data_IF_050758115620
#
_entry.id   IF_050758115620
#
_cell.length_a   1.000
_cell.length_b   1.000
_cell.length_c   1.000
_cell.angle_alpha   90.00
_cell.angle_beta   90.00
_cell.angle_gamma   90.00
#
_symmetry.space_group_name_H-M   'P 1'
#
loop_
_entity.id
_entity.type
_entity.pdbx_description
1 polymer ?
#
# COMPACT_ATOMS: atom_id res chain seq x y z
N UNK A 1 25.83 -8.92 3.94
CA UNK A 1 24.86 -8.64 4.63
C UNK A 1 23.50 -9.35 4.50
N UNK A 2 22.86 -9.94 5.66
CA UNK A 2 21.71 -11.00 6.09
C UNK A 2 22.13 -11.81 6.56
N UNK A 3 22.88 -12.07 7.76
CA UNK A 3 23.28 -12.86 8.80
C UNK A 3 21.76 -13.69 9.21
N UNK A 4 20.72 -13.19 9.10
CA UNK A 4 19.50 -13.44 9.84
C UNK A 4 18.33 -13.50 8.89
N UNK A 5 18.46 -13.55 7.34
CA UNK A 5 17.43 -13.66 6.33
C UNK A 5 16.98 -15.23 6.28
N UNK A 6 17.98 -16.26 7.02
CA UNK A 6 16.86 -17.50 7.28
C UNK A 6 16.31 -17.60 8.33
N UNK A 7 15.87 -16.04 9.20
CA UNK A 7 14.73 -16.54 10.63
C UNK A 7 13.92 -15.78 10.65
N UNK A 8 14.06 -15.17 9.03
CA UNK A 8 12.58 -14.02 8.92
C UNK A 8 11.80 -14.75 7.75
N UNK A 9 10.80 -14.93 8.14
CA UNK A 9 9.26 -15.73 6.51
C UNK A 9 9.54 -14.37 5.94
N UNK A 10 8.78 -13.11 6.80
CA UNK A 10 8.68 -12.13 5.87
C UNK A 10 8.30 -10.29 6.60
N UNK A 11 9.37 -9.66 5.77
CA UNK A 11 9.42 -8.14 6.51
C UNK A 11 8.18 -7.26 5.79
N UNK A 12 7.12 -6.80 6.86
CA UNK A 12 6.13 -6.10 6.74
C UNK A 12 6.55 -4.80 7.30
N UNK A 13 6.69 -3.48 6.11
CA UNK A 13 6.01 -2.47 5.85
C UNK A 13 5.22 -1.39 5.62
N UNK A 14 4.95 -0.21 5.99
CA UNK A 14 4.13 0.81 5.40
C UNK A 14 4.71 2.22 5.24
N UNK A 15 4.47 3.01 5.51
CA UNK A 15 5.03 4.44 5.10
C UNK A 15 4.79 4.77 3.34
N UNK A 16 4.76 4.05 2.82
CA UNK A 16 5.41 4.78 1.27
C UNK A 16 3.49 4.26 0.67
N UNK A 17 2.95 4.13 1.66
CA UNK A 17 1.15 4.16 0.88
C UNK A 17 1.22 3.41 -0.35
N UNK A 18 1.03 2.27 -0.67
CA UNK A 18 0.99 1.60 -1.41
C UNK A 18 0.79 -0.10 -1.23
N UNK A 19 0.11 -1.09 -2.75
CA UNK A 19 0.50 -2.10 -2.46
C UNK A 19 1.52 -2.99 -3.36
N UNK A 20 2.48 -3.37 -2.85
CA UNK A 20 3.68 -4.13 -3.31
C UNK A 20 3.99 -5.08 -2.86
N UNK A 21 5.01 -5.98 -3.16
CA UNK A 21 6.02 -7.29 -2.83
C UNK A 21 7.08 -6.77 -2.93
N UNK A 22 8.44 -6.63 -2.41
CA UNK A 22 9.45 -6.92 -3.12
C UNK A 22 10.36 -7.70 -2.47
N UNK A 23 11.61 -8.19 -3.40
CA UNK A 23 12.27 -9.75 -2.70
C UNK A 23 13.31 -9.15 -3.09
N UNK A 24 14.78 -8.72 -1.84
CA UNK A 24 16.23 -8.97 -1.50
C UNK A 24 16.62 -10.04 -1.34
N UNK A 25 17.44 -10.70 -2.25
CA UNK A 25 17.42 -12.09 -1.97
C UNK A 25 16.52 -13.07 -1.22
N UNK A 26 16.73 -13.79 -0.64
CA UNK A 26 15.88 -15.00 0.12
C UNK A 26 14.78 -14.39 1.11
N UNK A 27 14.35 -12.35 1.10
CA UNK A 27 13.47 -12.14 2.18
C UNK A 27 12.55 -11.52 1.26
N UNK A 28 11.16 -11.83 1.33
CA UNK A 28 10.20 -10.84 0.72
C UNK A 28 9.86 -9.72 1.44
N UNK A 29 9.52 -8.52 1.21
CA UNK A 29 8.98 -7.52 1.63
C UNK A 29 7.76 -6.96 1.24
N UNK A 30 6.63 -6.64 2.06
CA UNK A 30 5.18 -6.56 1.83
C UNK A 30 5.23 -5.51 2.34
N UNK A 31 4.61 -4.19 1.63
CA UNK A 31 4.37 -3.21 1.69
C UNK A 31 2.91 -3.02 2.31
N UNK A 32 2.51 -2.73 2.91
CA UNK A 32 1.05 -3.10 2.86
C UNK A 32 0.71 -0.90 3.02
N UNK A 33 -0.65 -1.17 2.23
CA UNK A 33 -1.27 0.22 1.82
C UNK A 33 -1.54 1.02 3.20
N UNK A 34 -1.92 2.24 2.70
CA UNK A 34 -2.27 2.62 4.21
C UNK A 34 -3.61 2.61 4.74
N UNK A 35 -4.21 2.53 5.62
CA UNK A 35 -5.61 2.48 5.88
C UNK A 35 -6.76 2.90 5.13
N UNK A 36 -6.41 4.22 4.45
CA UNK A 36 -7.44 5.30 4.79
C UNK A 36 -7.16 6.51 3.31
N UNK A 37 -6.08 6.68 2.50
CA UNK A 37 -5.37 7.25 1.84
C UNK A 37 -3.97 7.53 1.07
N UNK A 38 -3.63 8.02 0.27
CA UNK A 38 -2.41 8.23 -0.40
C UNK A 38 -2.03 10.02 -0.35
N UNK A 39 -0.75 10.09 -0.23
CA UNK A 39 -0.57 11.02 0.68
C UNK A 39 0.18 11.70 -0.52
N UNK A 40 -0.04 13.34 -1.36
CA UNK A 40 0.09 13.80 -2.38
C UNK A 40 0.80 14.76 -2.84
N UNK A 41 1.27 15.40 -1.36
CA UNK A 41 1.54 16.73 -1.14
C UNK A 41 1.32 18.05 -1.34
N UNK A 42 1.65 19.06 -1.49
CA UNK A 42 1.72 20.42 -1.23
C UNK A 42 0.75 21.21 -2.98
N UNK A 43 1.80 20.96 -4.09
CA UNK A 43 1.11 21.14 -5.12
C UNK A 43 -0.02 20.38 -5.22
N UNK A 44 -0.65 19.58 -5.19
CA UNK A 44 -1.42 18.60 -5.66
C UNK A 44 -2.43 18.09 -4.69
N UNK A 45 -3.15 19.70 -4.45
CA UNK A 45 -4.61 19.57 -3.70
C UNK A 45 -5.80 18.85 -4.01
N UNK A 46 -6.41 17.61 -3.92
CA UNK A 46 -7.43 17.33 -4.37
C UNK A 46 -8.96 17.76 -3.59
N UNK A 47 -9.77 18.05 -4.08
CA UNK A 47 -10.55 18.98 -3.89
C UNK A 47 -11.81 17.20 -3.63
N UNK A 48 -11.25 16.33 -2.88
CA UNK A 48 -12.36 14.88 -2.84
C UNK A 48 -13.72 15.00 -1.87
N UNK A 49 -13.82 15.73 -1.22
CA UNK A 49 -15.21 16.15 -0.29
C UNK A 49 -15.61 17.68 -0.32
N UNK A 50 -17.14 17.78 -0.11
CA UNK A 50 -17.57 18.77 0.39
C UNK A 50 -16.82 20.05 1.05
N UNK A 51 -16.94 21.22 0.91
CA UNK A 51 -15.80 22.55 1.65
C UNK A 51 -15.99 22.35 2.95
N UNK A 52 -17.36 22.02 3.53
CA UNK A 52 -17.26 22.13 5.14
C UNK A 52 -16.26 21.09 5.64
N UNK A 53 -16.10 19.71 5.44
CA UNK A 53 -15.05 18.64 4.85
C UNK A 53 -13.87 19.22 5.26
N UNK A 54 -13.19 19.88 3.94
CA UNK A 54 -12.10 20.58 3.76
C UNK A 54 -11.48 21.91 4.95
N UNK A 55 -12.95 22.50 4.92
CA UNK A 55 -12.97 23.80 6.27
C UNK A 55 -12.66 22.79 7.98
N UNK A 56 -12.88 21.83 8.04
CA UNK A 56 -12.80 21.53 9.60
C UNK A 56 -11.34 20.09 9.12
N UNK A 57 -11.08 19.66 8.35
CA UNK A 57 -9.91 18.52 8.20
C UNK A 57 -9.15 19.31 6.71
N UNK A 58 -8.51 20.35 7.30
CA UNK A 58 -7.85 21.39 6.07
C UNK A 58 -6.62 19.92 5.91
N UNK A 59 -5.98 19.27 6.46
CA UNK A 59 -4.84 18.54 5.52
C UNK A 59 -5.48 17.13 4.59
N UNK A 60 -7.06 16.89 4.50
CA UNK A 60 -7.30 16.08 3.45
C UNK A 60 -7.23 16.19 1.65
N UNK A 61 -6.98 17.54 1.74
CA UNK A 61 -6.92 18.12 0.50
C UNK A 61 -5.33 17.28 0.09
N UNK A 62 -4.25 17.30 0.70
CA UNK A 62 -3.27 16.92 0.05
C UNK A 62 -3.27 15.40 0.40
N UNK A 63 -4.16 14.47 0.11
CA UNK A 63 -4.77 13.40 0.15
C UNK A 63 -5.49 12.84 -1.08
N UNK A 64 -5.25 11.55 -1.61
CA UNK A 64 -6.13 11.10 -2.20
C UNK A 64 -6.89 9.80 -1.47
N UNK A 65 -8.14 10.41 -0.83
CA UNK A 65 -8.56 9.21 0.30
C UNK A 65 -9.39 8.30 -0.68
N UNK A 66 -9.74 7.25 0.29
CA UNK A 66 -9.96 5.63 0.03
C UNK A 66 -11.27 5.86 0.34
N UNK A 67 -12.44 4.98 -0.12
CA UNK A 67 -13.63 5.40 0.43
C UNK A 67 -13.88 4.56 1.57
N UNK A 68 -13.31 3.11 1.41
CA UNK A 68 -13.41 2.29 2.21
C UNK A 68 -11.83 1.88 3.01
N UNK A 69 -11.84 1.52 4.26
CA UNK A 69 -10.82 1.57 4.94
C UNK A 69 -10.10 0.09 4.62
N UNK A 70 -8.29 -0.17 4.07
CA UNK A 70 -7.83 -0.79 4.10
C UNK A 70 -7.11 -1.31 5.41
N UNK A 71 -7.27 -2.81 5.50
CA UNK A 71 -6.63 -3.40 5.77
C UNK A 71 -5.97 -4.89 5.61
N UNK A 72 -5.37 -5.78 5.89
CA UNK A 72 -5.07 -6.95 5.69
C UNK A 72 -4.87 -8.25 7.01
N UNK A 73 -5.05 -9.33 6.52
CA UNK A 73 -4.82 -10.58 7.52
C UNK A 73 -4.08 -11.15 7.21
N UNK A 74 -3.06 -11.48 7.86
CA UNK A 74 -2.08 -12.30 7.50
C UNK A 74 -2.37 -13.67 8.19
N UNK A 75 -2.27 -15.44 7.02
CA UNK A 75 -2.37 -16.57 7.90
C UNK A 75 -0.93 -17.19 7.46
N UNK A 76 -0.31 -17.45 8.43
CA UNK A 76 0.94 -17.74 8.49
C UNK A 76 1.03 -19.54 8.46
N UNK A 77 1.12 -20.15 7.56
CA UNK A 77 1.33 -22.01 7.62
C UNK A 77 2.75 -22.26 7.36
N UNK A 78 3.35 -22.58 8.66
CA UNK A 78 4.81 -22.98 8.99
C UNK A 78 5.33 -24.04 8.52
N UNK A 79 4.02 -25.54 8.50
CA UNK A 79 4.53 -26.45 8.02
C UNK A 79 4.86 -26.46 6.49
N UNK A 80 4.53 -25.57 5.99
CA UNK A 80 4.46 -25.65 4.12
C UNK A 80 5.56 -24.42 3.79
N UNK A 81 5.84 -23.47 4.61
CA UNK A 81 6.62 -22.24 4.66
C UNK A 81 5.60 -21.15 3.91
N UNK A 82 4.21 -21.17 4.35
CA UNK A 82 3.69 -20.14 3.03
C UNK A 82 2.85 -19.29 4.38
N UNK A 83 2.93 -17.82 3.69
CA UNK A 83 1.44 -16.68 4.29
C UNK A 83 1.27 -16.41 2.87
N UNK A 84 -0.21 -16.78 3.54
CA UNK A 84 -1.29 -16.06 2.88
C UNK A 84 -1.91 -14.44 3.28
N UNK A 85 -1.85 -13.74 2.43
CA UNK A 85 -2.38 -12.40 2.44
C UNK A 85 -3.91 -12.04 1.83
N UNK A 86 -4.42 -12.03 3.24
CA UNK A 86 -6.30 -11.88 2.56
C UNK A 86 -6.41 -10.10 1.77
N UNK A 87 -6.31 -9.97 0.45
CA UNK A 87 -6.63 -8.76 0.19
C UNK A 87 -7.90 -7.77 0.23
N UNK A 88 -8.25 -6.94 -0.13
CA UNK A 88 -9.03 -5.77 0.64
C UNK A 88 -8.99 -4.85 -0.42
N UNK A 89 -9.83 -4.74 -1.51
CA UNK A 89 -9.93 -3.21 -2.21
C UNK A 89 -11.32 -2.19 -2.01
N UNK A 90 -10.77 -1.15 -2.09
CA UNK A 90 -11.91 0.23 -2.11
C UNK A 90 -11.35 0.83 -3.38
N UNK A 91 -11.77 2.51 -3.49
CA UNK A 91 -11.86 3.33 -4.88
C UNK A 91 -11.31 4.54 -4.14
N UNK A 92 -10.85 5.61 -4.97
CA UNK A 92 -10.78 6.78 -4.96
C UNK A 92 -11.48 7.39 -4.44
N UNK A 93 -11.79 8.78 -3.48
CA UNK A 93 -12.82 9.69 -2.99
C UNK A 93 -12.13 10.69 -4.44
N UNK A 94 -13.18 10.88 -5.06
CA UNK A 94 -12.42 11.82 -6.39
C UNK A 94 -11.06 12.07 -6.70
N UNK A 95 -10.51 12.52 -7.64
CA UNK A 95 -9.36 12.35 -8.18
C UNK A 95 -8.27 11.16 -7.92
N UNK A 96 -7.82 10.24 -8.50
CA UNK A 96 -6.46 9.71 -8.20
C UNK A 96 -5.26 10.44 -8.20
N UNK A 97 -4.14 9.93 -8.17
CA UNK A 97 -2.96 10.78 -8.09
C UNK A 97 -2.75 10.76 -9.45
N UNK A 98 -2.69 10.03 -10.60
CA UNK A 98 -2.83 10.03 -11.76
C UNK A 98 -3.39 11.04 -12.36
N UNK A 99 -4.87 11.45 -11.83
CA UNK A 99 -5.72 12.29 -12.27
C UNK A 99 -5.46 13.71 -11.95
N UNK A 100 -4.36 14.12 -10.69
CA UNK A 100 -3.82 14.99 -10.12
C UNK A 100 -2.84 15.54 -11.06
N UNK A 101 -2.26 14.47 -11.97
CA UNK A 101 -0.78 14.99 -13.19
C UNK A 101 0.19 14.80 -12.07
N UNK A 102 0.28 13.91 -10.91
CA UNK A 102 1.68 13.04 -10.41
C UNK A 102 1.74 12.10 -11.11
N UNK A 103 3.44 12.42 -11.69
CA UNK A 103 3.74 11.70 -12.32
C UNK A 103 4.59 10.22 -11.27
N UNK A 104 4.47 9.53 -11.34
CA UNK A 104 4.20 8.25 -10.93
C UNK A 104 6.34 8.14 -10.71
N UNK A 105 6.99 7.73 -9.25
CA UNK A 105 8.11 7.45 -9.66
C UNK A 105 8.46 6.23 -10.69
N UNK A 106 9.61 6.49 -11.16
CA UNK A 106 10.43 4.89 -11.92
C UNK A 106 10.15 3.88 -11.73
N UNK A 107 9.98 3.49 -10.25
CA UNK A 107 9.95 1.54 -9.58
C UNK A 107 8.20 1.69 -9.44
N UNK A 108 7.59 2.71 -9.75
CA UNK A 108 6.32 2.94 -9.33
C UNK A 108 5.27 3.05 -10.50
N UNK A 109 3.88 1.99 -10.73
CA UNK A 109 3.20 2.72 -11.79
C UNK A 109 1.62 2.63 -11.51
N UNK A 110 0.90 3.36 -11.60
CA UNK A 110 -0.35 3.75 -11.12
C UNK A 110 -1.21 2.49 -11.74
N UNK A 111 -2.00 2.52 -10.66
CA UNK A 111 -3.01 1.11 -10.94
C UNK A 111 -2.42 0.18 -10.63
N UNK A 112 -1.23 0.24 -10.65
CA UNK A 112 -0.28 -1.09 -9.90
C UNK A 112 -0.21 -0.85 -8.40
N UNK A 113 1.29 -0.37 -7.99
CA UNK A 113 1.24 -0.12 -6.91
C UNK A 113 0.73 1.12 -5.79
N UNK A 114 0.60 1.96 -6.78
CA UNK A 114 -0.39 3.49 -6.81
C UNK A 114 -1.66 2.74 -6.63
N UNK A 115 -2.25 2.34 -6.35
CA UNK A 115 -4.00 1.88 -6.25
C UNK A 115 -4.52 1.93 -4.47
N UNK A 116 -6.21 2.26 -4.79
CA UNK A 116 -6.75 2.04 -3.37
C UNK A 116 -6.94 0.85 -3.01
N UNK A 117 -6.39 -0.43 -2.77
CA UNK A 117 -6.17 -1.86 -2.24
C UNK A 117 -4.92 -2.15 -1.60
N UNK A 118 -5.35 -3.14 -1.18
CA UNK A 118 -3.93 -4.59 -0.78
C UNK A 118 -4.18 -5.45 -1.29
N UNK A 119 -3.76 -6.44 -2.45
CA UNK A 119 -3.83 -7.46 -2.72
C UNK A 119 -3.69 -8.65 -2.29
N UNK A 120 -4.75 -9.78 -2.42
CA UNK A 120 -4.95 -10.70 -2.03
C UNK A 120 -3.52 -11.81 -2.56
N UNK A 121 -2.19 -12.30 -1.76
CA UNK A 121 -0.87 -12.86 -2.50
C UNK A 121 -0.90 -14.16 -1.26
N UNK A 122 -0.15 -14.90 -1.70
CA UNK A 122 0.41 -15.95 -1.18
C UNK A 122 2.20 -15.82 -1.42
N UNK A 123 2.65 -15.69 -0.57
CA UNK A 123 4.12 -15.51 -0.07
C UNK A 123 4.91 -17.17 0.42
N UNK A 124 5.50 -17.83 -0.37
CA UNK A 124 6.48 -18.79 -0.11
C UNK A 124 7.30 -17.97 0.07
N UNK A 125 8.08 -18.78 1.39
CA UNK A 125 9.83 -18.64 1.99
C UNK A 125 10.49 -19.27 0.73
N UNK A 126 11.51 -18.76 0.14
CA UNK A 126 12.94 -19.54 -0.48
C UNK A 126 13.70 -20.10 0.62
N UNK A 127 12.40 -21.20 1.01
CA UNK A 127 13.42 -22.56 1.83
C UNK A 127 14.18 -23.68 0.74
N UNK A 128 15.05 -23.12 0.41
CA UNK A 128 16.26 -24.50 -0.13
C UNK A 128 17.39 -24.28 0.15
#
# INVERSE_FOLDING_TARGET
MNAAADKVLLAVNGHTHIDHVDRAGKLSYLHVNSASYKWVGGSYRNKSYPAEVHSKFRWVEYTCPYRDSLFTTLTIDPANGRIDVKGRESQWVGKSPSQLGITAKPDRTDGKEICPKIRSRRIVSAVN
#
